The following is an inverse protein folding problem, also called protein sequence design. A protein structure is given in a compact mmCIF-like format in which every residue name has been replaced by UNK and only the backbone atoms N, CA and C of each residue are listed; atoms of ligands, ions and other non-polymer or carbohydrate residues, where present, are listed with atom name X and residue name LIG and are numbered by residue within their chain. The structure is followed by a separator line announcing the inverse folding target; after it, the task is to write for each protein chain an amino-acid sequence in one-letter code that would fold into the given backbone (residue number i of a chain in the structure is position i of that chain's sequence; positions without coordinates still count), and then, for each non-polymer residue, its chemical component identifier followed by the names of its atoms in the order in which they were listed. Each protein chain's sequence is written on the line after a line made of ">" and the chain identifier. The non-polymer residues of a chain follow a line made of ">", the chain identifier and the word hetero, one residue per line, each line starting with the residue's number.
data_IF_855678917707
#
_entry.id   IF_855678917707
#
_cell.length_a   1.000
_cell.length_b   1.000
_cell.length_c   1.000
_cell.angle_alpha   90.00
_cell.angle_beta   90.00
_cell.angle_gamma   90.00
#
_symmetry.space_group_name_H-M   'P 1'
#
loop_
_entity.id
_entity.type
_entity.pdbx_description
1 polymer ?
#
# COMPACT_ATOMS: atom_id res chain seq x y z
N UNK A 1 2.72 28.36 -20.42
CA UNK A 1 1.84 27.04 -20.26
C UNK A 1 2.35 26.00 -20.23
N UNK A 2 2.04 24.75 -19.13
CA UNK A 2 2.82 23.73 -18.89
C UNK A 2 1.79 22.59 -19.26
N UNK A 3 2.54 21.41 -20.62
CA UNK A 3 2.08 20.13 -21.24
C UNK A 3 2.34 19.00 -19.78
N UNK A 4 1.36 18.64 -19.60
CA UNK A 4 1.41 17.56 -18.71
C UNK A 4 0.93 16.31 -19.28
N UNK A 5 1.46 15.27 -20.21
CA UNK A 5 1.38 13.73 -19.97
C UNK A 5 1.01 12.89 -18.93
N UNK A 6 -0.70 12.58 -19.21
CA UNK A 6 -1.14 11.74 -18.16
C UNK A 6 -1.18 10.33 -18.77
N UNK A 7 -1.01 9.14 -17.86
CA UNK A 7 -1.25 8.11 -18.27
C UNK A 7 -1.50 7.29 -16.83
N UNK A 8 -3.10 6.68 -16.61
CA UNK A 8 -3.30 5.70 -15.49
C UNK A 8 -5.06 5.18 -15.32
N UNK A 9 -5.16 4.39 -14.84
CA UNK A 9 -6.26 3.88 -14.76
C UNK A 9 -7.29 4.79 -14.26
N UNK A 10 -7.21 5.90 -13.86
CA UNK A 10 -8.16 6.76 -13.93
C UNK A 10 -8.88 7.56 -14.93
N UNK A 11 -9.96 7.99 -15.06
CA UNK A 11 -9.73 9.09 -15.88
C UNK A 11 -9.62 10.50 -16.16
N UNK A 12 -9.03 11.56 -17.11
CA UNK A 12 -8.30 12.21 -17.44
C UNK A 12 -9.02 13.44 -17.32
N UNK A 13 -10.11 13.60 -17.39
CA UNK A 13 -10.91 14.56 -17.37
C UNK A 13 -11.69 14.98 -15.91
N UNK A 14 -11.13 13.80 -14.97
CA UNK A 14 -11.39 13.85 -13.73
C UNK A 14 -10.41 14.61 -12.84
N UNK A 15 -9.20 14.42 -13.54
CA UNK A 15 -8.03 15.26 -13.16
C UNK A 15 -7.89 16.51 -13.47
N UNK A 16 -8.40 16.92 -15.01
CA UNK A 16 -8.41 17.93 -15.68
C UNK A 16 -9.23 18.90 -14.70
N UNK A 17 -10.20 18.55 -14.26
CA UNK A 17 -11.43 19.43 -13.52
C UNK A 17 -10.54 19.85 -12.32
N UNK A 18 -9.85 18.91 -11.51
CA UNK A 18 -9.74 18.75 -10.06
C UNK A 18 -8.06 19.71 -10.32
N UNK A 19 -6.99 19.26 -11.15
CA UNK A 19 -5.96 20.36 -11.19
C UNK A 19 -6.75 21.85 -12.15
N UNK A 20 -6.97 22.35 -12.62
CA UNK A 20 -7.92 23.25 -12.91
C UNK A 20 -8.55 24.48 -11.81
N UNK A 21 -8.80 23.97 -10.47
CA UNK A 21 -8.59 24.50 -9.23
C UNK A 21 -7.62 24.85 -8.49
N UNK A 22 -6.20 24.71 -9.31
CA UNK A 22 -5.04 24.79 -8.46
C UNK A 22 -4.12 25.39 -9.55
N UNK A 23 -4.31 25.17 -10.65
CA UNK A 23 -3.18 25.16 -11.75
C UNK A 23 -4.25 26.51 -13.15
N UNK A 24 -3.64 27.63 -13.05
CA UNK A 24 -4.28 28.24 -14.35
C UNK A 24 -3.55 27.99 -15.76
N UNK A 25 -2.59 28.23 -15.80
CA UNK A 25 -2.37 27.77 -17.45
C UNK A 25 -1.28 26.42 -17.45
N UNK A 26 -2.43 25.21 -18.09
CA UNK A 26 -1.56 24.33 -18.59
C UNK A 26 -2.77 23.28 -19.34
N UNK A 27 -1.99 22.61 -19.87
CA UNK A 27 -2.90 21.53 -21.05
C UNK A 27 -2.82 19.87 -20.50
N UNK A 28 -3.64 19.48 -20.04
CA UNK A 28 -3.15 17.42 -19.80
C UNK A 28 -3.78 17.23 -21.01
N UNK A 29 -2.74 16.12 -21.36
CA UNK A 29 -2.48 15.14 -22.76
C UNK A 29 -2.49 13.23 -22.23
N UNK A 30 -3.12 13.01 -23.10
CA UNK A 30 -2.92 11.52 -23.08
C UNK A 30 -0.95 11.61 -23.61
N UNK A 31 -0.33 10.83 -22.32
CA UNK A 31 1.05 11.01 -22.59
C UNK A 31 1.59 10.07 -23.74
N UNK A 32 0.35 9.09 -24.41
CA UNK A 32 0.80 7.87 -25.52
C UNK A 32 0.38 8.75 -26.86
N UNK A 33 -0.35 10.41 -26.82
CA UNK A 33 -0.34 10.82 -27.99
C UNK A 33 1.24 11.42 -28.42
N UNK A 34 1.22 11.63 -29.44
CA UNK A 34 2.28 13.14 -30.15
C UNK A 34 2.69 14.04 -29.16
N UNK A 35 1.87 14.80 -28.64
CA UNK A 35 1.66 15.87 -27.60
C UNK A 35 1.92 15.61 -26.21
N UNK A 36 1.81 14.14 -25.81
CA UNK A 36 1.82 13.73 -24.64
C UNK A 36 3.82 13.42 -24.37
N UNK A 37 4.20 12.98 -25.73
CA UNK A 37 5.09 12.57 -25.24
C UNK A 37 6.20 13.88 -25.77
N UNK A 38 5.69 15.39 -25.90
CA UNK A 38 6.47 16.13 -26.02
C UNK A 38 6.39 17.15 -24.62
N UNK A 39 5.88 16.79 -23.43
CA UNK A 39 4.94 17.20 -22.23
C UNK A 39 6.47 17.29 -21.61
N UNK A 40 6.09 18.29 -20.64
CA UNK A 40 7.12 18.97 -19.69
C UNK A 40 7.28 18.21 -18.00
N UNK A 41 5.70 17.83 -18.08
CA UNK A 41 5.33 16.78 -17.03
C UNK A 41 4.88 15.17 -16.94
N UNK A 42 5.13 14.27 -16.57
CA UNK A 42 4.73 13.03 -16.66
C UNK A 42 3.89 13.32 -15.48
N UNK A 43 2.48 12.89 -15.51
CA UNK A 43 1.39 12.54 -13.95
C UNK A 43 1.38 11.31 -14.35
N UNK A 44 1.99 9.89 -13.63
CA UNK A 44 1.70 8.79 -14.21
C UNK A 44 1.49 7.60 -13.12
N UNK A 45 0.82 6.56 -13.81
CA UNK A 45 0.58 5.17 -13.02
C UNK A 45 0.66 4.28 -13.56
N UNK A 46 2.04 3.48 -13.79
CA UNK A 46 2.56 2.11 -14.04
C UNK A 46 2.70 2.48 -15.68
N UNK A 47 3.41 3.23 -16.33
CA UNK A 47 3.30 4.02 -17.56
C UNK A 47 3.70 2.61 -18.19
N UNK A 48 4.36 2.26 -19.65
CA UNK A 48 4.63 1.22 -20.12
C UNK A 48 6.24 1.53 -20.33
N UNK A 49 7.04 0.39 -19.82
CA UNK A 49 8.49 0.57 -19.96
C UNK A 49 9.45 1.52 -20.68
N UNK A 50 10.30 1.90 -20.79
CA UNK A 50 11.13 3.17 -21.53
C UNK A 50 10.21 4.01 -22.47
N UNK A 51 8.98 4.50 -21.60
CA UNK A 51 8.11 5.54 -22.18
C UNK A 51 8.59 7.04 -22.01
N UNK A 52 9.06 7.39 -20.68
CA UNK A 52 9.55 8.06 -20.22
C UNK A 52 10.38 8.62 -20.88
N UNK A 53 11.67 7.69 -20.80
CA UNK A 53 13.21 8.40 -21.39
C UNK A 53 12.93 8.45 -23.49
N UNK A 54 11.52 8.41 -23.89
CA UNK A 54 11.08 9.32 -24.54
C UNK A 54 10.81 10.79 -25.16
N UNK A 55 10.68 11.54 -23.83
CA UNK A 55 9.66 12.42 -23.66
C UNK A 55 11.15 13.62 -23.40
N UNK A 56 11.44 13.98 -24.64
CA UNK A 56 12.64 15.41 -24.48
C UNK A 56 12.86 16.22 -23.95
N UNK A 57 11.49 17.21 -23.46
CA UNK A 57 11.23 17.92 -22.82
C UNK A 57 10.92 17.86 -21.49
N UNK A 58 11.15 16.35 -20.94
CA UNK A 58 10.36 15.91 -19.54
C UNK A 58 11.42 16.82 -18.59
N UNK A 59 10.72 17.14 -18.10
CA UNK A 59 11.18 17.77 -16.74
C UNK A 59 10.75 17.50 -14.96
N UNK A 60 10.26 16.96 -14.93
CA UNK A 60 8.93 16.17 -13.53
C UNK A 60 8.48 14.54 -13.78
N UNK A 61 8.42 13.71 -13.16
CA UNK A 61 7.69 12.84 -13.05
C UNK A 61 6.88 12.89 -11.26
N UNK A 62 5.78 12.39 -11.56
CA UNK A 62 4.62 12.58 -10.79
C UNK A 62 3.73 11.37 -10.57
N UNK A 63 4.24 10.64 -9.52
CA UNK A 63 2.90 9.27 -9.40
C UNK A 63 1.54 9.90 -9.02
N UNK A 64 0.65 8.95 -9.51
CA UNK A 64 -0.93 9.10 -9.13
C UNK A 64 -1.03 7.97 -7.86
N UNK A 65 0.03 8.16 -7.48
CA UNK A 65 0.07 7.18 -6.24
C UNK A 65 1.67 6.99 -5.16
N UNK A 66 1.36 6.29 -4.05
CA UNK A 66 2.13 6.50 -2.77
C UNK A 66 3.50 5.87 -3.28
N UNK A 67 3.32 4.36 -4.39
CA UNK A 67 4.02 3.23 -4.23
C UNK A 67 5.01 3.71 -5.56
N UNK A 68 6.49 3.85 -5.63
CA UNK A 68 7.00 3.68 -6.80
C UNK A 68 7.97 2.65 -7.14
N UNK A 69 7.64 1.40 -6.66
CA UNK A 69 8.60 0.42 -7.42
C UNK A 69 8.88 -0.17 -8.22
N UNK A 70 7.73 -0.19 -9.05
CA UNK A 70 7.90 -0.23 -10.43
C UNK A 70 8.61 0.71 -11.31
N UNK A 71 8.85 2.17 -10.84
CA UNK A 71 9.62 2.94 -11.31
C UNK A 71 11.23 3.07 -11.69
N UNK A 72 10.93 2.43 -9.61
CA UNK A 72 12.36 2.02 -9.34
C UNK A 72 13.43 1.09 -10.40
N UNK A 73 11.98 0.10 -10.23
CA UNK A 73 12.85 -0.80 -11.49
C UNK A 73 13.00 -1.00 -12.38
N UNK A 74 12.26 0.38 -13.32
CA UNK A 74 12.81 0.53 -14.40
C UNK A 74 13.95 1.18 -14.68
N UNK A 75 15.18 0.78 -15.29
CA UNK A 75 16.26 1.59 -15.60
C UNK A 75 16.35 2.15 -16.36
N UNK A 76 15.13 2.67 -17.38
CA UNK A 76 14.78 3.62 -18.08
C UNK A 76 14.48 4.93 -17.88
N UNK A 77 13.83 5.05 -16.60
CA UNK A 77 13.38 6.55 -15.83
C UNK A 77 14.51 6.74 -15.62
N UNK A 78 14.77 8.29 -16.65
CA UNK A 78 15.38 9.14 -16.54
C UNK A 78 15.86 9.92 -14.75
N UNK A 79 16.91 10.11 -14.10
CA UNK A 79 16.98 10.22 -12.82
C UNK A 79 17.53 11.32 -12.57
N UNK A 80 17.69 12.31 -13.69
CA UNK A 80 18.02 13.28 -13.92
C UNK A 80 16.81 14.67 -13.32
N UNK A 81 15.94 13.77 -13.63
CA UNK A 81 14.26 15.09 -13.39
C UNK A 81 13.89 14.16 -12.51
N UNK A 82 13.43 15.07 -10.99
CA UNK A 82 12.84 14.70 -10.08
C UNK A 82 11.72 14.08 -10.20
N UNK A 83 11.48 12.58 -9.60
CA UNK A 83 10.56 11.54 -9.05
C UNK A 83 9.61 11.84 -7.76
N UNK A 84 8.45 12.39 -7.89
CA UNK A 84 7.72 12.92 -6.43
C UNK A 84 6.61 11.84 -6.42
N UNK A 85 6.41 11.38 -5.16
CA UNK A 85 5.08 10.35 -4.73
C UNK A 85 4.23 11.15 -4.27
N UNK A 86 2.85 10.82 -4.01
CA UNK A 86 1.73 11.38 -3.46
C UNK A 86 1.47 10.97 -2.14
N UNK A 87 1.83 11.69 -1.01
CA UNK A 87 1.76 11.49 0.52
C UNK A 87 -0.09 11.98 1.17
N UNK A 88 -0.60 11.25 0.64
CA UNK A 88 -2.56 11.87 0.41
C UNK A 88 -2.85 11.03 1.60
N UNK A 89 -2.91 11.97 2.55
CA UNK A 89 -3.80 11.84 3.98
C UNK A 89 -5.26 10.97 3.72
N UNK A 90 -6.37 11.27 2.88
CA UNK A 90 -6.79 10.37 2.51
C UNK A 90 -6.79 8.48 2.41
N UNK A 91 -5.80 8.40 1.25
CA UNK A 91 -5.14 6.83 1.18
C UNK A 91 -4.77 6.88 2.45
N UNK A 92 -4.10 7.22 3.12
CA UNK A 92 -3.66 6.42 4.70
C UNK A 92 -4.96 6.17 5.12
N UNK A 93 -6.08 6.93 5.16
CA UNK A 93 -7.18 6.61 5.93
C UNK A 93 -7.49 5.73 5.60
N UNK A 94 -8.12 5.75 3.80
CA UNK A 94 -8.76 4.64 3.37
C UNK A 94 -7.89 2.86 3.58
N UNK A 95 -6.54 2.90 3.50
CA UNK A 95 -5.80 1.64 3.60
C UNK A 95 -6.13 1.19 5.02
N UNK A 96 -6.10 2.31 5.94
CA UNK A 96 -6.49 1.89 7.45
C UNK A 96 -7.72 1.59 8.00
N UNK A 97 -8.87 2.32 7.50
CA UNK A 97 -10.17 0.92 7.33
C UNK A 97 -10.31 0.12 7.03
N UNK A 98 -9.66 -0.18 5.62
CA UNK A 98 -9.64 -1.37 5.43
C UNK A 98 -8.91 -2.67 6.70
N UNK A 99 -7.85 -1.96 6.66
CA UNK A 99 -6.88 -3.14 8.06
C UNK A 99 -7.48 -3.41 8.81
N UNK A 100 -8.42 -2.39 9.29
CA UNK A 100 -9.57 -2.41 10.79
C UNK A 100 -10.32 -3.07 10.24
N UNK A 101 -10.97 -3.08 9.10
CA UNK A 101 -12.15 -4.01 8.88
C UNK A 101 -11.75 -5.65 9.07
N UNK A 102 -10.45 -5.64 8.32
CA UNK A 102 -9.83 -7.08 8.11
C UNK A 102 -9.73 -7.54 9.71
N UNK A 103 -9.30 -6.76 10.45
CA UNK A 103 -8.61 -7.45 12.10
C UNK A 103 -9.99 -7.48 12.69
N UNK A 104 -10.84 -6.93 12.04
CA UNK A 104 -12.29 -6.82 13.30
C UNK A 104 -13.30 -7.87 12.87
N UNK A 105 -13.37 -8.36 11.24
CA UNK A 105 -13.78 -9.44 10.91
C UNK A 105 -12.96 -10.90 11.14
N UNK A 106 -11.18 -10.87 11.47
CA UNK A 106 -11.14 -12.15 12.04
C UNK A 106 -11.34 -11.97 13.34
N UNK A 107 -11.19 -11.08 13.81
CA UNK A 107 -10.63 -11.22 15.85
C UNK A 107 -12.37 -10.89 16.35
N UNK A 108 -13.63 -10.59 15.67
CA UNK A 108 -14.76 -10.85 16.30
C UNK A 108 -15.53 -12.39 15.46
N UNK A 109 -14.50 -12.99 14.74
CA UNK A 109 -15.13 -14.32 14.39
C UNK A 109 -16.55 -14.18 13.55
N UNK A 110 -16.50 -12.51 12.54
CA UNK A 110 -17.34 -12.62 11.87
C UNK A 110 -17.54 -13.87 10.49
N UNK A 111 -16.86 -14.58 10.31
CA UNK A 111 -16.97 -15.34 9.19
C UNK A 111 -17.92 -16.64 9.87
N UNK A 112 -17.77 -17.06 11.50
CA UNK A 112 -18.14 -18.08 11.87
C UNK A 112 -19.85 -17.73 12.28
N UNK A 113 -20.09 -16.61 12.44
CA UNK A 113 -20.91 -15.70 12.39
C UNK A 113 -22.05 -15.72 11.22
N UNK A 114 -21.50 -15.53 9.69
CA UNK A 114 -22.25 -15.55 8.35
C UNK A 114 -22.66 -17.10 8.24
N UNK A 115 -21.80 -17.99 8.39
CA UNK A 115 -22.15 -19.27 8.45
C UNK A 115 -23.51 -20.13 9.64
N UNK A 116 -23.43 -19.28 10.65
CA UNK A 116 -24.48 -19.70 11.88
C UNK A 116 -25.69 -19.30 11.13
N UNK A 117 -25.64 -18.16 10.12
CA UNK A 117 -26.46 -17.51 9.10
C UNK A 117 -27.49 -18.32 8.72
N UNK A 118 -26.45 -18.44 7.48
CA UNK A 118 -26.42 -19.38 6.27
C UNK A 118 -27.62 -20.09 6.93
N UNK A 119 -26.73 -21.09 7.89
CA UNK A 119 -27.60 -22.97 8.35
C UNK A 119 -28.16 -22.94 9.64
N UNK A 120 -28.78 -21.42 9.37
CA UNK A 120 -29.98 -20.57 11.14
C UNK A 120 -29.78 -21.14 12.27
N UNK A 121 -28.24 -21.13 12.33
CA UNK A 121 -28.35 -21.39 13.91
C UNK A 121 -27.94 -20.15 15.15
N UNK A 122 -28.36 -20.18 15.68
CA UNK A 122 -28.30 -19.50 16.84
C UNK A 122 -27.08 -19.71 18.04
N UNK A 123 -26.04 -19.67 17.75
CA UNK A 123 -25.01 -20.62 18.51
C UNK A 123 -24.15 -19.33 18.76
N UNK A 124 -24.03 -18.46 19.98
CA UNK A 124 -23.28 -17.28 20.85
C UNK A 124 -21.89 -18.33 21.01
N UNK A 125 -20.88 -17.35 20.92
CA UNK A 125 -19.27 -17.62 20.86
C UNK A 125 -18.92 -16.50 21.84
N UNK A 126 -17.95 -16.87 22.75
CA UNK A 126 -17.41 -15.41 23.90
C UNK A 126 -16.40 -14.98 23.12
N UNK A 127 -16.55 -13.66 22.85
CA UNK A 127 -16.33 -12.62 21.98
C UNK A 127 -14.97 -12.33 22.98
N UNK A 128 -13.59 -12.36 22.30
CA UNK A 128 -12.30 -11.98 22.79
C UNK A 128 -12.37 -10.35 22.95
N UNK A 129 -12.35 -9.80 24.25
CA UNK A 129 -11.68 -8.03 23.74
C UNK A 129 -10.52 -7.75 22.85
N UNK A 130 -10.75 -6.51 22.50
CA UNK A 130 -9.34 -6.19 21.88
C UNK A 130 -8.01 -5.94 22.33
N UNK A 131 -7.91 -5.74 23.31
CA UNK A 131 -6.71 -5.84 24.70
C UNK A 131 -5.79 -7.21 24.43
N UNK A 132 -6.50 -8.04 24.40
CA UNK A 132 -6.13 -9.44 24.35
C UNK A 132 -5.35 -9.82 23.07
N UNK A 133 -5.61 -8.91 21.83
CA UNK A 133 -5.24 -9.13 20.64
C UNK A 133 -3.63 -8.56 20.39
N UNK A 134 -2.76 -8.80 20.21
CA UNK A 134 -1.44 -8.15 19.37
C UNK A 134 -1.06 -8.10 18.14
N UNK A 135 -1.12 -6.54 17.71
CA UNK A 135 -1.33 -6.25 16.03
C UNK A 135 0.07 -5.85 15.95
N UNK A 136 0.86 -6.66 15.20
CA UNK A 136 2.12 -5.94 14.43
C UNK A 136 2.02 -5.10 13.25
N UNK A 137 2.51 -4.31 13.07
CA UNK A 137 2.45 -3.47 11.64
C UNK A 137 4.16 -3.42 10.75
N UNK A 138 4.19 -3.76 10.07
CA UNK A 138 5.39 -3.73 9.32
C UNK A 138 5.31 -2.66 8.57
N UNK A 139 6.16 -2.02 8.69
CA UNK A 139 6.21 -0.46 7.71
C UNK A 139 5.23 0.77 8.38
N UNK A 140 6.08 1.29 9.62
CA UNK A 140 5.49 2.63 10.15
C UNK A 140 5.76 3.83 9.72
N UNK A 141 5.51 3.64 8.14
CA UNK A 141 5.52 4.73 7.94
C UNK A 141 4.84 6.09 7.64
N UNK A 142 4.39 6.74 7.17
CA UNK A 142 3.38 7.82 6.84
C UNK A 142 2.07 6.89 6.59
N UNK A 143 1.86 6.06 6.22
CA UNK A 143 0.31 4.89 6.62
C UNK A 143 0.54 4.47 7.70
N UNK A 144 1.50 3.45 7.52
CA UNK A 144 1.50 2.39 8.95
C UNK A 144 1.77 3.26 10.33
N UNK A 145 2.26 3.98 10.32
CA UNK A 145 2.49 5.26 11.26
C UNK A 145 0.39 5.23 11.68
N UNK A 146 -0.36 5.86 11.09
CA UNK A 146 -1.62 6.49 10.94
C UNK A 146 -2.40 5.43 11.77
N UNK A 147 -2.05 4.39 10.79
CA UNK A 147 -2.86 2.93 11.02
C UNK A 147 -2.64 2.11 12.37
N UNK A 148 -1.23 2.53 12.87
CA UNK A 148 -1.47 2.09 14.13
C UNK A 148 -1.78 2.70 15.08
N UNK A 149 -1.95 4.20 14.80
CA UNK A 149 -2.52 5.29 16.51
C UNK A 149 -4.01 4.15 15.99
N UNK A 150 -4.45 4.09 15.08
CA UNK A 150 -5.84 4.03 14.92
C UNK A 150 -6.24 2.64 15.62
N UNK A 151 -5.60 2.03 15.43
CA UNK A 151 -5.57 0.42 15.85
C UNK A 151 -5.39 0.18 17.51
N UNK A 152 -4.21 1.17 18.42
CA UNK A 152 -3.79 1.40 19.79
C UNK A 152 -5.66 2.31 20.22
N UNK A 153 -5.69 3.43 19.58
CA UNK A 153 -7.35 4.02 19.94
C UNK A 153 -8.51 2.85 20.04
N UNK A 154 -8.54 1.92 19.37
CA UNK A 154 -9.53 0.78 19.31
C UNK A 154 -8.94 -0.29 20.88
N UNK A 155 -8.00 -0.05 21.39
CA UNK A 155 -7.66 -0.98 22.34
C UNK A 155 -7.00 -1.82 22.13
N UNK A 156 -5.99 -2.24 20.76
CA UNK A 156 -5.32 -3.11 20.85
C UNK A 156 -4.02 -3.02 21.25
N UNK A 157 -3.71 -4.26 21.45
CA UNK A 157 -1.79 -3.91 21.79
C UNK A 157 -0.94 -4.11 20.49
N UNK A 158 -0.24 -2.75 20.05
CA UNK A 158 0.07 -2.58 19.12
C UNK A 158 1.31 -1.93 18.96
N UNK A 159 2.22 -3.07 18.20
CA UNK A 159 3.76 -3.14 17.84
C UNK A 159 3.69 -2.58 16.45
N UNK A 160 4.80 -1.85 15.94
CA UNK A 160 5.41 -1.27 15.20
C UNK A 160 6.51 -1.50 14.18
N UNK A 161 7.39 -2.50 13.41
CA UNK A 161 8.29 -2.47 12.66
C UNK A 161 9.15 -1.66 11.81
N UNK A 162 10.25 -1.14 11.26
CA UNK A 162 10.12 -0.29 11.03
C UNK A 162 12.03 -0.25 10.74
N UNK A 163 12.74 0.09 9.59
CA UNK A 163 14.19 0.05 9.61
C UNK A 163 14.83 0.88 10.68
N UNK A 164 14.26 2.08 11.04
CA UNK A 164 14.62 2.77 11.90
C UNK A 164 13.89 3.03 13.17
N UNK A 165 13.93 3.43 14.17
CA UNK A 165 13.80 3.80 15.93
C UNK A 165 13.03 5.09 15.38
N UNK A 166 11.67 5.07 15.58
CA UNK A 166 11.05 6.59 15.45
C UNK A 166 10.05 6.35 17.18
N UNK A 167 9.17 7.33 17.25
CA UNK A 167 8.06 7.28 18.41
C UNK A 167 6.69 7.20 17.76
N UNK A 168 5.49 7.08 18.32
CA UNK A 168 4.35 7.05 17.72
C UNK A 168 3.67 6.76 19.62
N UNK A 169 2.89 7.12 19.61
CA UNK A 169 2.04 7.25 20.35
C UNK A 169 1.02 5.98 21.09
N UNK A 170 1.80 5.54 21.69
CA UNK A 170 0.51 4.17 22.49
C UNK A 170 1.11 2.51 21.36
N UNK A 171 2.21 3.16 20.59
CA UNK A 171 2.95 2.10 19.92
C UNK A 171 4.19 1.83 20.06
N UNK A 172 4.59 0.17 20.32
CA UNK A 172 5.53 -0.50 20.88
C UNK A 172 6.63 -0.26 19.79
N UNK A 173 7.73 0.36 18.80
CA UNK A 173 8.67 0.27 17.96
C UNK A 173 10.12 -0.48 18.37
N UNK A 174 9.94 -1.04 17.27
CA UNK A 174 11.06 -2.56 16.83
C UNK A 174 11.76 -1.89 15.90
N UNK A 175 13.25 -1.75 15.72
CA UNK A 175 13.46 -1.46 14.26
C UNK A 175 15.08 -2.15 14.21
N UNK A 176 15.32 -1.88 12.74
CA UNK A 176 16.11 -2.70 12.14
C UNK A 176 15.97 -4.38 11.82
N UNK A 177 17.03 -5.14 11.82
CA UNK A 177 17.02 -6.62 11.99
C UNK A 177 16.83 -7.56 12.97
N UNK A 178 17.45 -7.13 13.58
CA UNK A 178 17.29 -7.50 15.13
C UNK A 178 16.00 -7.05 15.83
N UNK A 179 15.28 -5.65 15.44
CA UNK A 179 14.04 -6.05 15.64
C UNK A 179 13.17 -6.44 15.18
N UNK A 180 13.47 -7.41 14.56
CA UNK A 180 12.26 -8.30 13.67
C UNK A 180 11.36 -9.22 14.51
N UNK A 181 12.64 -10.03 14.71
CA UNK A 181 12.12 -11.26 15.99
C UNK A 181 11.03 -10.82 17.19
N UNK A 182 11.87 -10.13 17.96
CA UNK A 182 10.94 -9.54 19.19
C UNK A 182 9.61 -8.74 18.71
N UNK A 183 9.53 -8.19 17.59
CA UNK A 183 8.33 -7.64 16.94
C UNK A 183 7.50 -8.32 16.68
N UNK A 184 7.82 -9.91 15.92
CA UNK A 184 6.77 -10.92 15.67
C UNK A 184 6.61 -11.69 16.88
N UNK A 185 7.16 -11.99 18.05
CA UNK A 185 6.50 -12.80 18.89
C UNK A 185 5.63 -12.51 19.59
N UNK A 186 4.58 -13.30 19.41
CA UNK A 186 3.50 -13.76 20.17
C UNK A 186 2.29 -12.77 19.26
N UNK A 187 2.71 -12.06 18.17
CA UNK A 187 1.41 -11.40 17.44
C UNK A 187 0.09 -12.43 16.88
N UNK A 188 -1.02 -11.37 17.37
CA UNK A 188 -2.55 -12.15 16.77
C UNK A 188 -2.23 -11.79 15.44
N UNK A 189 -2.09 -10.67 14.87
CA UNK A 189 -2.63 -9.99 13.32
C UNK A 189 -1.24 -9.54 13.30
N UNK A 190 -0.99 -9.78 11.58
CA UNK A 190 0.29 -8.85 11.47
C UNK A 190 -0.47 -8.40 10.01
N UNK A 191 -0.15 -6.93 9.88
CA UNK A 191 -0.21 -6.03 8.87
C UNK A 191 1.14 -5.67 8.45
N UNK A 192 0.73 -5.93 6.59
CA UNK A 192 2.17 -5.23 5.58
C UNK A 192 1.78 -4.48 5.14
N UNK A 193 2.30 -3.09 5.32
CA UNK A 193 2.28 -2.29 4.63
C UNK A 193 3.80 -1.14 4.34
N UNK A 194 4.80 -2.58 3.85
CA UNK A 194 5.99 -1.99 3.48
C UNK A 194 5.93 -1.21 2.09
N UNK A 195 7.37 -0.77 1.62
CA UNK A 195 7.72 -1.03 0.56
C UNK A 195 7.93 -2.24 0.11
N UNK A 196 8.19 -2.41 -1.93
CA UNK A 196 8.73 -3.47 -2.30
C UNK A 196 9.84 -3.04 -2.86
N UNK A 197 11.21 -3.48 -2.02
CA UNK A 197 12.63 -3.32 -1.85
C UNK A 197 13.10 -4.55 -2.47
N UNK A 198 14.60 -4.96 -2.59
CA UNK A 198 14.55 -6.02 -2.69
C UNK A 198 15.19 -6.78 -1.10
N UNK A 199 15.18 -5.97 0.08
CA UNK A 199 15.20 -6.26 1.33
C UNK A 199 13.92 -6.87 1.77
N UNK A 200 12.63 -6.21 0.83
CA UNK A 200 11.37 -6.61 1.55
C UNK A 200 11.03 -7.77 0.89
N UNK A 201 11.06 -8.03 -0.60
CA UNK A 201 10.46 -9.15 -1.37
C UNK A 201 10.73 -10.70 -0.60
N UNK A 202 9.44 -11.43 -0.38
CA UNK A 202 9.37 -12.13 0.03
C UNK A 202 9.66 -12.25 1.63
N UNK A 203 9.78 -11.34 2.26
CA UNK A 203 9.95 -11.06 4.14
C UNK A 203 8.84 -11.92 4.62
N UNK A 204 7.56 -11.79 4.06
CA UNK A 204 6.30 -12.59 4.73
C UNK A 204 6.50 -13.91 4.13
N UNK A 205 7.00 -14.97 4.64
CA UNK A 205 7.25 -16.14 4.10
C UNK A 205 6.82 -17.36 5.82
N UNK A 206 7.29 -18.75 5.23
CA UNK A 206 7.10 -19.30 6.43
C UNK A 206 7.46 -19.36 7.44
N UNK A 207 9.13 -18.70 7.74
CA UNK A 207 9.97 -18.43 8.29
C UNK A 207 9.38 -17.55 9.43
N UNK A 208 9.16 -16.36 8.97
CA UNK A 208 8.48 -15.27 9.51
C UNK A 208 6.83 -15.69 10.49
N UNK A 209 6.33 -16.79 10.01
CA UNK A 209 4.30 -17.41 10.26
C UNK A 209 5.54 -17.96 11.26
N UNK A 210 6.11 -18.70 11.67
CA UNK A 210 6.54 -19.38 12.64
C UNK A 210 6.79 -18.87 13.97
N UNK A 211 7.18 -17.71 13.87
CA UNK A 211 7.20 -16.68 14.73
C UNK A 211 6.14 -15.97 15.16
N UNK A 212 5.15 -15.92 14.58
CA UNK A 212 4.07 -15.51 15.17
C UNK A 212 2.91 -16.15 16.26
N UNK A 213 2.04 -16.02 16.73
CA UNK A 213 1.34 -16.69 17.52
C UNK A 213 0.63 -17.83 17.11
N UNK A 214 0.20 -19.26 17.12
CA UNK A 214 -0.35 -20.13 16.41
C UNK A 214 -1.54 -19.62 16.16
N UNK A 215 -2.58 -20.01 15.00
CA UNK A 215 -3.41 -19.33 14.58
C UNK A 215 -3.60 -17.90 14.39
N UNK A 216 -2.67 -17.30 13.61
CA UNK A 216 -2.57 -15.60 13.59
C UNK A 216 -3.26 -15.40 12.14
N UNK A 217 -3.25 -14.51 11.71
CA UNK A 217 -4.04 -13.81 10.60
C UNK A 217 -2.94 -12.69 9.96
N UNK A 218 -3.00 -12.81 9.01
CA UNK A 218 -2.14 -12.06 8.34
C UNK A 218 -3.27 -11.15 6.87
N UNK A 219 -2.66 -9.59 7.29
CA UNK A 219 -3.42 -8.66 6.47
C UNK A 219 -2.41 -8.17 5.60
N UNK A 220 -2.19 -7.97 3.91
CA UNK A 220 -1.56 -7.33 3.28
C UNK A 220 -2.00 -6.70 2.63
N UNK A 221 -1.50 -5.22 2.43
CA UNK A 221 -1.86 -3.67 1.61
C UNK A 221 -0.79 -3.01 1.41
N UNK A 222 0.85 -3.85 1.38
CA UNK A 222 1.44 -3.51 0.85
C UNK A 222 2.07 -3.54 -1.03
N UNK A 223 2.89 -5.04 -1.17
CA UNK A 223 3.06 -4.87 -2.54
C UNK A 223 2.67 -6.82 -2.18
N UNK A 224 2.33 -7.16 -3.33
CA UNK A 224 2.30 -8.44 -3.60
C UNK A 224 3.21 -9.73 -3.43
N UNK A 225 4.50 -9.20 -4.17
CA UNK A 225 5.57 -10.15 -4.09
C UNK A 225 6.73 -10.04 -2.41
N UNK A 226 5.96 -9.20 -1.54
CA UNK A 226 6.33 -9.63 0.01
C UNK A 226 5.86 -10.39 0.52
N UNK A 227 4.49 -11.28 -0.14
CA UNK A 227 4.35 -12.55 0.53
C UNK A 227 4.71 -13.15 -0.20
N UNK A 228 5.19 -15.27 0.20
CA UNK A 228 5.65 -16.26 -0.44
C UNK A 228 3.68 -16.65 -0.64
N UNK A 229 3.26 -16.84 -1.23
CA UNK A 229 1.99 -17.14 -1.75
C UNK A 229 2.06 -19.03 -1.14
N UNK A 230 2.66 -19.58 -1.91
CA UNK A 230 2.57 -20.94 -1.44
C UNK A 230 3.13 -21.29 0.45
N UNK A 231 3.78 -20.70 0.56
CA UNK A 231 4.21 -20.65 2.33
C UNK A 231 2.87 -20.39 3.17
N UNK A 232 1.87 -19.46 2.49
CA UNK A 232 1.08 -19.29 3.06
C UNK A 232 0.01 -20.05 3.14
N UNK A 233 -0.04 -20.67 1.69
CA UNK A 233 -0.97 -21.75 1.77
C UNK A 233 -0.75 -22.95 2.37
N UNK A 234 0.60 -23.22 3.02
CA UNK A 234 0.59 -24.14 3.64
C UNK A 234 0.39 -23.99 5.19
N UNK A 235 1.15 -22.56 5.35
CA UNK A 235 0.94 -22.12 6.68
C UNK A 235 -0.69 -22.12 7.33
N UNK A 236 -1.38 -21.93 6.56
CA UNK A 236 -3.19 -22.10 6.88
C UNK A 236 -3.52 -23.57 6.87
N UNK A 237 -3.65 -24.26 6.18
CA UNK A 237 -3.27 -25.54 5.98
C UNK A 237 -2.99 -26.55 7.01
N UNK A 238 -1.48 -26.05 7.86
CA UNK A 238 -0.89 -26.40 8.90
C UNK A 238 -1.89 -26.10 10.19
N UNK A 239 -2.46 -24.99 10.23
CA UNK A 239 -3.41 -24.45 11.36
C UNK A 239 -2.08 -23.18 11.93
N UNK A 240 -0.81 -23.01 11.53
CA UNK A 240 -0.32 -21.96 12.00
C UNK A 240 -0.59 -20.31 11.43
N UNK A 241 -1.46 -20.23 10.66
CA UNK A 241 -2.48 -19.01 10.07
C UNK A 241 -3.62 -19.21 9.99
N UNK A 242 -4.42 -18.73 10.90
CA UNK A 242 -5.89 -18.83 10.70
C UNK A 242 -6.22 -18.54 9.23
N UNK A 243 -5.66 -17.31 8.75
CA UNK A 243 -6.27 -16.85 7.06
C UNK A 243 -5.70 -15.58 6.74
N UNK A 244 -5.85 -15.19 5.82
CA UNK A 244 -5.29 -13.85 5.14
C UNK A 244 -6.53 -13.10 4.86
N UNK A 245 -6.50 -11.55 4.83
CA UNK A 245 -6.83 -10.71 3.62
C UNK A 245 -5.79 -9.67 2.86
N UNK A 246 -6.13 -10.13 1.45
CA UNK A 246 -5.26 -9.97 0.70
C UNK A 246 -5.50 -8.23 -0.12
N UNK A 247 -4.72 -7.24 -0.78
CA UNK A 247 -5.24 -6.46 -1.56
C UNK A 247 -4.34 -6.17 -2.79
N UNK A 248 -3.04 -7.17 -2.72
CA UNK A 248 -2.14 -7.19 -3.63
C UNK A 248 -1.58 -8.36 -3.66
N UNK A 249 -1.20 -8.93 -4.91
CA UNK A 249 -0.67 -10.30 -5.37
C UNK A 249 0.25 -10.16 -6.35
N UNK A 250 1.20 -11.33 -5.83
CA UNK A 250 2.68 -11.34 -6.61
C UNK A 250 2.17 -10.94 -8.30
N UNK A 251 1.40 -11.22 -8.59
CA UNK A 251 1.03 -11.05 -10.34
C UNK A 251 -0.56 -10.32 -9.90
N UNK A 252 -1.02 -9.33 -10.90
CA UNK A 252 -2.11 -8.58 -10.96
C UNK A 252 -2.27 -8.33 -12.12
N UNK A 253 -3.73 -8.51 -12.51
CA UNK A 253 -4.53 -8.74 -12.18
C UNK A 253 -4.17 -10.49 -12.11
N UNK A 254 -5.08 -11.27 -10.85
CA UNK A 254 -4.61 -12.59 -10.19
C UNK A 254 -5.36 -13.14 -11.21
N UNK A 255 -4.57 -14.29 -11.55
CA UNK A 255 -4.89 -15.15 -12.55
C UNK A 255 -6.22 -15.96 -12.01
N UNK A 256 -7.43 -16.07 -13.23
CA UNK A 256 -8.56 -16.68 -12.88
C UNK A 256 -8.58 -17.77 -12.54
N UNK A 257 -7.53 -19.01 -12.43
CA UNK A 257 -7.25 -20.09 -11.64
C UNK A 257 -6.45 -20.47 -10.80
N UNK A 258 -6.29 -19.13 -10.09
CA UNK A 258 -5.47 -18.48 -9.01
C UNK A 258 -5.90 -19.13 -7.61
N UNK A 259 -5.37 -20.18 -6.85
CA UNK A 259 -5.95 -21.28 -5.79
C UNK A 259 -6.70 -20.49 -4.48
N UNK A 260 -5.88 -19.24 -4.42
CA UNK A 260 -6.61 -17.58 -3.67
C UNK A 260 -8.12 -17.58 -3.63
N UNK A 261 -8.82 -17.64 -5.10
CA UNK A 261 -10.12 -17.61 -5.37
C UNK A 261 -10.99 -18.56 -4.48
N UNK A 262 -10.82 -20.04 -4.49
CA UNK A 262 -11.77 -20.15 -3.60
C UNK A 262 -11.13 -21.03 -2.21
N UNK A 263 -10.37 -20.07 -1.73
CA UNK A 263 -9.98 -20.42 -0.48
C UNK A 263 -10.61 -19.96 0.21
N UNK A 264 -11.36 -20.52 1.41
CA UNK A 264 -12.35 -20.35 2.35
C UNK A 264 -11.75 -18.98 3.33
N UNK A 265 -10.64 -19.12 3.80
CA UNK A 265 -9.39 -18.17 4.75
C UNK A 265 -9.09 -17.26 3.83
N UNK A 266 -9.29 -17.14 2.89
CA UNK A 266 -8.40 -16.02 2.20
C UNK A 266 -9.23 -14.66 1.59
N UNK A 267 -9.60 -13.69 2.29
CA UNK A 267 -10.49 -12.35 1.47
C UNK A 267 -9.46 -11.52 0.44
N UNK A 268 -9.94 -11.73 -1.04
CA UNK A 268 -9.29 -11.16 -1.99
C UNK A 268 -10.29 -9.65 -2.12
N UNK A 269 -8.83 -8.16 -2.13
CA UNK A 269 -9.38 -7.02 -2.56
C UNK A 269 -9.02 -6.80 -3.93
N UNK A 270 -8.73 -6.27 -4.44
CA UNK A 270 -8.03 -6.73 -6.08
C UNK A 270 -7.70 -4.38 -6.31
N UNK A 271 -7.01 -4.71 -5.49
CA UNK A 271 -5.63 -3.60 -5.17
C UNK A 271 -6.45 -2.05 -5.28
N UNK A 272 -7.47 -2.32 -4.42
CA UNK A 272 -8.05 -0.75 -3.90
C UNK A 272 -8.72 -0.35 -2.65
N UNK A 273 -8.00 -1.07 -1.82
CA UNK A 273 -7.61 -0.84 -0.71
C UNK A 273 -7.46 0.82 -0.30
N UNK A 274 -6.72 1.66 -1.02
CA UNK A 274 -6.54 2.26 -0.82
C UNK A 274 -6.06 3.62 -2.60
N UNK A 275 -7.26 3.77 -3.69
CA UNK A 275 -7.48 4.20 -3.92
C UNK A 275 -7.25 5.68 -4.08
N UNK A 276 -6.04 6.41 -5.26
CA UNK A 276 -6.03 7.50 -4.90
C UNK A 276 -7.33 8.67 -5.73
N UNK A 277 -7.74 9.53 -4.75
CA UNK A 277 -9.05 10.01 -4.86
C UNK A 277 -8.21 11.43 -5.48
N UNK A 278 -8.33 12.31 -6.63
CA UNK A 278 -7.94 13.08 -7.50
C UNK A 278 -8.23 14.31 -6.40
N UNK A 279 -9.79 14.62 -5.70
CA UNK A 279 -10.13 15.61 -4.94
C UNK A 279 -9.29 15.98 -3.55
N UNK A 280 -8.53 14.87 -3.54
CA UNK A 280 -7.71 15.28 -2.45
C UNK A 280 -5.72 15.25 -2.91
N UNK A 281 -5.79 14.89 -3.53
CA UNK A 281 -4.45 14.75 -4.23
C UNK A 281 -3.75 15.24 -5.08
N UNK A 282 -5.25 16.55 -5.94
CA UNK A 282 -4.61 17.15 -7.06
C UNK A 282 -4.12 18.31 -6.50
N UNK A 283 -4.10 19.24 -4.91
CA UNK A 283 -3.26 20.09 -4.70
C UNK A 283 -1.81 19.82 -4.58
N UNK A 284 -1.87 18.44 -4.35
CA UNK A 284 -0.12 17.85 -4.04
C UNK A 284 0.33 18.06 -5.27
N UNK A 285 -0.44 17.75 -6.21
CA UNK A 285 0.01 16.93 -7.80
C UNK A 285 0.59 18.75 -8.45
N UNK A 286 -0.62 19.90 -7.81
CA UNK A 286 -0.16 20.86 -8.65
C UNK A 286 0.67 21.73 -7.51
N UNK A 287 0.97 21.36 -6.27
CA UNK A 287 2.04 22.08 -6.07
C UNK A 287 3.56 21.79 -6.10
N UNK A 288 3.38 20.18 -6.52
CA UNK A 288 4.89 19.67 -7.17
C UNK A 288 5.08 19.90 -8.99
N UNK A 289 3.88 20.41 -9.57
CA UNK A 289 4.36 20.71 -10.82
C UNK A 289 4.82 22.13 -10.75
N UNK A 290 4.11 23.14 -9.49
CA UNK A 290 4.65 24.48 -9.88
C UNK A 290 6.25 24.47 -8.86
N UNK A 291 6.43 23.75 -8.37
CA UNK A 291 7.75 23.93 -7.83
C UNK A 291 8.71 23.27 -8.64
N UNK A 292 8.40 22.49 -9.75
CA UNK A 292 9.59 21.47 -10.62
C UNK A 292 9.37 22.62 -11.53
N UNK A 293 8.28 23.02 -12.06
CA UNK A 293 8.41 24.13 -13.45
C UNK A 293 9.27 25.45 -12.74
N UNK A 294 9.65 25.96 -11.38
CA UNK A 294 10.07 26.77 -11.07
C UNK A 294 11.63 26.38 -10.68
N UNK A 295 12.04 25.21 -10.78
CA UNK A 295 13.39 24.92 -10.51
C UNK A 295 13.54 24.70 -9.06
N UNK A 296 12.44 24.88 -8.13
CA UNK A 296 12.56 24.16 -6.79
C UNK A 296 12.49 22.93 -6.65
N UNK A 297 12.77 22.43 -5.53
CA UNK A 297 12.87 21.49 -5.00
C UNK A 297 11.30 20.83 -4.63
N UNK A 298 10.08 20.18 -5.51
CA UNK A 298 9.20 19.52 -4.92
C UNK A 298 9.07 18.45 -3.42
N UNK A 299 8.25 18.39 -2.78
CA UNK A 299 8.02 17.83 -1.85
C UNK A 299 7.79 16.42 -2.07
N UNK A 300 7.74 15.45 -1.42
CA UNK A 300 7.86 14.06 -1.41
C UNK A 300 8.52 13.55 -2.52
N UNK A 301 10.15 13.99 -3.29
CA UNK A 301 11.04 13.68 -4.01
C UNK A 301 11.39 12.12 -3.93
N UNK A 302 11.17 11.32 -4.64
CA UNK A 302 11.39 9.65 -4.32
C UNK A 302 12.94 10.16 -4.09
N UNK A 303 13.76 9.50 -2.71
CA UNK A 303 15.28 8.58 -2.91
C UNK A 303 15.54 7.47 -3.84
N UNK A 304 15.74 7.83 -4.74
CA UNK A 304 16.31 6.46 -5.44
C UNK A 304 17.25 5.80 -5.13
N UNK A 305 18.27 5.85 -4.34
CA UNK A 305 19.03 4.83 -3.33
C UNK A 305 18.28 4.10 -2.51
N UNK A 306 17.13 4.43 -1.86
CA UNK A 306 16.19 4.39 -0.68
C UNK A 306 15.02 3.03 -1.25
N UNK A 307 14.87 3.42 -2.62
CA UNK A 307 13.77 3.04 -2.92
C UNK A 307 12.27 3.45 -2.94
N UNK A 308 12.03 4.41 -1.85
CA UNK A 308 11.06 5.29 -1.65
C UNK A 308 10.72 6.56 -1.38
#
# INVERSE_FOLDING_TARGET
>A
MTTIGFYGGSKIDGWRTKLGRHLDDFTLVDLMSPEGQLADIALVWAPPRGQLAKMPNLRGIIMQGQGVDYMIRDQTVPRDVPLVRLVDPDMSNALSHWAILAALDFWRDAAYYRDCQTSKTWQPIVQRPASDAKIGIMGVGAIGGIMAQRFAALGFDVRGWARSMRQIDNVEIFAGDDGLAPFLDGLNILVSVLPLTPATTGIVNHRLFNQLAKGAYIINGGRGPQLVEADLLDAIGSGQIAGAALDVFAIEPLPADHAFWTHPKITIWPHVAAQTNPNTAAMQVAAAITAIMAGREPENRVDWTRGY
#
